data_IF_007967435340
#
_entry.id   IF_007967435340
#
_cell.length_a   1.000
_cell.length_b   1.000
_cell.length_c   1.000
_cell.angle_alpha   90.00
_cell.angle_beta   90.00
_cell.angle_gamma   90.00
#
_symmetry.space_group_name_H-M   'P 1'
#
loop_
_entity.id
_entity.type
_entity.pdbx_description
1 polymer ?
#
# COMPACT_ATOMS: atom_id res chain seq x y z
N UNK A 1 -48.96 -19.39 18.52
CA UNK A 1 -48.54 -20.23 18.83
C UNK A 1 -49.51 -21.29 19.46
N UNK A 2 -49.36 -22.49 19.62
CA UNK A 2 -47.93 -23.48 19.36
C UNK A 2 -47.90 -24.05 17.81
N UNK A 3 -47.04 -24.32 17.15
CA UNK A 3 -46.25 -25.24 17.29
C UNK A 3 -47.05 -26.99 17.46
N UNK A 4 -46.27 -28.12 16.83
CA UNK A 4 -44.78 -28.22 16.39
C UNK A 4 -44.95 -29.07 15.11
N UNK A 5 -44.09 -29.46 14.67
CA UNK A 5 -43.26 -30.68 13.42
C UNK A 5 -42.55 -31.43 13.92
N UNK A 6 -41.65 -32.73 13.42
CA UNK A 6 -40.81 -33.29 14.39
C UNK A 6 -39.37 -33.30 13.65
N UNK A 7 -38.45 -33.73 14.28
CA UNK A 7 -37.00 -34.46 14.11
C UNK A 7 -37.28 -36.08 13.59
N UNK A 8 -36.47 -36.71 13.37
CA UNK A 8 -35.05 -37.14 13.58
C UNK A 8 -34.51 -37.60 12.23
N UNK A 9 -32.86 -37.74 12.48
CA UNK A 9 -32.06 -38.32 11.38
C UNK A 9 -30.86 -38.76 12.11
N UNK A 10 -30.38 -39.16 13.23
CA UNK A 10 -29.27 -39.61 13.64
C UNK A 10 -28.42 -41.30 13.13
N UNK A 11 -27.66 -41.34 12.49
CA UNK A 11 -26.22 -42.27 12.53
C UNK A 11 -25.49 -42.31 11.77
N UNK A 12 -23.97 -42.26 12.15
CA UNK A 12 -23.15 -43.35 12.95
C UNK A 12 -21.88 -43.43 13.20
N UNK A 13 -21.53 -44.45 14.62
CA UNK A 13 -20.15 -44.41 15.66
C UNK A 13 -19.01 -45.32 14.71
N UNK A 14 -17.91 -44.84 15.15
CA UNK A 14 -16.93 -45.59 15.61
C UNK A 14 -15.48 -45.99 14.87
N UNK A 15 -14.47 -45.38 14.86
CA UNK A 15 -13.13 -45.80 15.41
C UNK A 15 -12.56 -46.88 14.65
N UNK A 16 -10.80 -46.46 14.46
CA UNK A 16 -9.96 -46.87 13.95
C UNK A 16 -8.44 -46.84 14.19
N UNK A 17 -7.65 -47.39 14.58
CA UNK A 17 -5.96 -47.08 14.98
C UNK A 17 -4.90 -47.51 14.34
N UNK A 18 -3.99 -47.06 13.82
CA UNK A 18 -2.49 -47.36 13.78
C UNK A 18 -1.46 -46.73 14.56
N UNK A 19 -0.58 -47.27 14.84
CA UNK A 19 0.74 -46.75 15.79
C UNK A 19 1.68 -47.10 14.45
N UNK A 20 2.86 -46.22 14.28
CA UNK A 20 4.29 -46.69 13.95
C UNK A 20 4.33 -46.18 12.27
N UNK A 21 5.88 -46.15 11.72
CA UNK A 21 6.79 -46.50 12.46
C UNK A 21 8.53 -45.56 12.29
N UNK A 22 9.47 -45.49 13.09
CA UNK A 22 10.31 -44.73 13.16
C UNK A 22 11.41 -44.93 12.22
N UNK A 23 12.30 -44.99 10.94
CA UNK A 23 13.22 -45.31 10.72
C UNK A 23 14.96 -44.35 11.05
N UNK A 24 15.79 -44.58 11.42
CA UNK A 24 17.39 -43.84 11.17
C UNK A 24 18.51 -44.35 10.51
N UNK A 25 19.29 -43.89 9.81
CA UNK A 25 20.10 -43.83 9.49
C UNK A 25 20.47 -44.56 8.11
N UNK A 26 21.07 -43.26 6.79
CA UNK A 26 22.72 -43.85 7.18
C UNK A 26 23.10 -42.51 6.15
N UNK A 27 24.50 -42.47 6.45
CA UNK A 27 25.64 -41.41 5.44
C UNK A 27 25.95 -42.56 4.53
N UNK A 28 26.43 -42.32 3.41
CA UNK A 28 27.11 -42.41 2.39
C UNK A 28 27.86 -41.34 1.09
N UNK A 29 29.03 -41.24 1.31
CA UNK A 29 29.22 -40.18 0.38
C UNK A 29 29.75 -41.18 -0.76
N UNK A 30 30.02 -40.84 -2.07
CA UNK A 30 30.59 -41.06 -3.34
C UNK A 30 30.56 -39.97 -4.29
N UNK A 31 32.03 -39.35 -4.63
CA UNK A 31 31.85 -38.37 -5.87
C UNK A 31 32.19 -39.77 -7.09
N UNK A 32 31.73 -39.32 -8.60
CA UNK A 32 32.23 -40.32 -9.20
C UNK A 32 31.89 -39.22 -10.72
N UNK A 33 32.94 -38.57 -11.41
CA UNK A 33 32.51 -37.52 -11.84
C UNK A 33 32.61 -38.58 -13.49
N UNK A 34 31.40 -38.22 -14.71
CA UNK A 34 31.78 -38.47 -16.10
C UNK A 34 31.51 -37.49 -16.77
N UNK A 35 31.74 -36.91 -17.60
CA UNK A 35 32.22 -35.72 -18.71
C UNK A 35 32.77 -36.51 -19.86
N UNK A 36 32.60 -35.99 -21.47
CA UNK A 36 31.99 -35.10 -22.16
C UNK A 36 31.38 -35.53 -22.97
N UNK A 37 30.86 -34.35 -24.00
CA UNK A 37 31.08 -33.07 -24.98
C UNK A 37 29.71 -32.23 -25.26
N UNK A 38 30.47 -31.01 -25.16
CA UNK A 38 30.96 -29.84 -26.04
C UNK A 38 30.11 -29.59 -27.63
N UNK A 39 30.03 -28.59 -28.08
CA UNK A 39 29.37 -28.00 -29.03
C UNK A 39 29.01 -26.41 -28.63
N UNK A 40 30.08 -25.59 -28.11
CA UNK A 40 30.30 -24.45 -29.32
C UNK A 40 29.54 -23.79 -29.94
N UNK A 41 29.03 -22.81 -30.08
CA UNK A 41 30.41 -21.42 -30.63
C UNK A 41 30.28 -20.42 -29.57
N UNK A 42 31.46 -19.40 -29.19
CA UNK A 42 32.00 -18.41 -29.70
C UNK A 42 31.04 -17.55 -30.94
N UNK A 43 30.78 -15.83 -30.38
CA UNK A 43 32.94 -15.35 -30.49
C UNK A 43 31.95 -13.84 -29.59
N UNK A 44 33.05 -13.33 -28.96
CA UNK A 44 33.82 -11.96 -29.08
C UNK A 44 33.02 -10.54 -28.39
N UNK A 45 32.48 -10.27 -26.75
CA UNK A 45 33.94 -9.55 -26.21
C UNK A 45 34.19 -7.87 -26.98
N UNK A 46 33.88 -7.05 -26.29
CA UNK A 46 34.32 -5.82 -25.52
C UNK A 46 33.87 -5.03 -24.83
N UNK A 47 35.06 -4.51 -23.71
CA UNK A 47 34.69 -3.55 -22.65
C UNK A 47 35.11 -2.27 -23.40
N UNK A 48 34.94 -1.35 -22.45
CA UNK A 48 35.14 -0.11 -22.00
C UNK A 48 33.89 0.80 -21.60
N UNK A 49 34.79 1.60 -20.00
CA UNK A 49 33.70 2.56 -19.53
C UNK A 49 34.31 4.01 -19.85
N UNK A 50 32.85 4.99 -19.69
CA UNK A 50 33.12 6.47 -19.75
C UNK A 50 31.99 7.56 -19.59
N UNK A 51 31.87 8.06 -18.17
CA UNK A 51 31.12 9.16 -18.34
C UNK A 51 31.07 10.17 -19.37
N UNK A 52 30.08 10.15 -20.12
CA UNK A 52 29.87 11.26 -21.28
C UNK A 52 28.30 11.85 -21.11
N UNK A 53 28.73 13.18 -20.58
CA UNK A 53 27.52 13.90 -20.86
C UNK A 53 27.65 14.67 -22.61
N UNK A 54 26.44 14.82 -23.00
CA UNK A 54 26.64 16.10 -24.00
C UNK A 54 25.31 16.18 -24.22
N UNK A 55 25.22 17.70 -24.15
CA UNK A 55 23.79 18.55 -24.87
C UNK A 55 24.51 18.71 -26.13
N UNK A 56 23.06 18.06 -26.91
CA UNK A 56 23.88 19.01 -28.62
C UNK A 56 21.75 19.23 -28.91
N UNK A 57 21.76 20.65 -28.95
CA UNK A 57 20.43 21.12 -29.58
C UNK A 57 20.63 21.20 -31.19
N UNK A 58 20.44 19.52 -31.49
CA UNK A 58 20.14 20.06 -33.23
C UNK A 58 18.58 19.71 -34.05
N UNK A 59 18.10 20.29 -34.41
CA UNK A 59 16.79 19.71 -34.82
C UNK A 59 16.54 19.20 -36.23
N UNK A 60 16.59 18.03 -36.43
CA UNK A 60 16.97 17.01 -37.89
C UNK A 60 15.30 17.29 -38.37
N UNK A 61 15.52 17.60 -39.47
CA UNK A 61 13.97 17.67 -40.51
C UNK A 61 14.13 16.23 -40.83
N UNK A 62 12.76 15.71 -41.32
CA UNK A 62 12.30 13.83 -41.48
C UNK A 62 12.72 12.92 -40.84
N UNK A 63 12.46 11.85 -40.57
CA UNK A 63 12.56 10.71 -39.51
C UNK A 63 13.06 9.86 -40.23
N UNK A 64 14.14 9.35 -39.98
CA UNK A 64 14.59 7.61 -40.13
C UNK A 64 14.85 6.90 -38.66
N UNK A 65 13.47 6.70 -38.42
CA UNK A 65 13.60 5.62 -37.42
C UNK A 65 13.94 4.16 -37.81
N UNK A 66 15.04 4.06 -36.84
CA UNK A 66 15.75 2.51 -36.84
C UNK A 66 14.74 1.60 -36.33
N UNK A 67 14.81 0.19 -36.48
CA UNK A 67 13.60 -0.71 -35.87
C UNK A 67 13.75 -0.50 -34.70
N UNK A 68 14.52 -0.75 -33.89
CA UNK A 68 14.82 -0.78 -32.04
C UNK A 68 14.11 0.99 -32.09
N UNK A 69 14.04 2.18 -32.83
CA UNK A 69 13.42 3.13 -32.13
C UNK A 69 12.06 2.91 -32.08
N UNK A 70 11.33 1.69 -32.65
CA UNK A 70 10.06 1.98 -32.60
C UNK A 70 9.78 0.80 -31.05
N UNK A 71 10.65 -0.13 -31.09
CA UNK A 71 10.89 -0.70 -29.75
C UNK A 71 10.82 0.55 -28.29
N UNK A 72 12.01 1.31 -28.62
CA UNK A 72 11.81 2.03 -27.60
C UNK A 72 10.67 3.30 -27.37
N UNK A 73 9.99 3.48 -28.71
CA UNK A 73 9.31 4.33 -27.97
C UNK A 73 8.14 4.32 -27.76
N UNK A 74 8.09 2.29 -27.89
CA UNK A 74 6.70 1.76 -27.33
C UNK A 74 7.38 1.58 -25.69
N UNK A 75 8.26 0.97 -25.34
CA UNK A 75 8.67 0.89 -24.12
C UNK A 75 8.42 2.29 -23.32
N UNK A 76 8.67 3.57 -24.18
CA UNK A 76 8.59 5.35 -23.46
C UNK A 76 7.38 5.43 -23.65
N UNK A 77 6.69 5.03 -24.16
CA UNK A 77 5.18 5.65 -24.02
C UNK A 77 4.36 4.91 -22.87
N UNK A 78 5.11 3.81 -22.60
CA UNK A 78 4.74 2.64 -21.41
C UNK A 78 4.97 2.97 -19.86
N UNK A 79 4.84 4.16 -19.71
CA UNK A 79 4.85 4.80 -18.28
C UNK A 79 4.94 6.23 -18.51
N UNK A 80 3.93 7.25 -17.94
CA UNK A 80 2.75 6.63 -17.02
C UNK A 80 1.42 7.51 -16.81
N UNK A 81 0.55 6.18 -17.27
CA UNK A 81 -0.84 6.77 -17.70
C UNK A 81 -1.39 5.24 -16.95
N UNK A 82 -2.44 4.83 -16.20
CA UNK A 82 -2.86 3.68 -16.03
C UNK A 82 -2.27 2.76 -15.72
N UNK A 83 -1.76 2.01 -14.49
CA UNK A 83 -1.15 0.58 -14.36
C UNK A 83 -2.07 -0.39 -15.30
N UNK A 84 -3.42 -0.35 -15.13
CA UNK A 84 -4.05 -1.41 -15.19
C UNK A 84 -3.66 -1.90 -16.97
N UNK A 85 -3.47 -1.04 -17.83
CA UNK A 85 -2.69 -1.65 -19.14
C UNK A 85 -1.71 -2.29 -19.22
N UNK A 86 -1.01 -2.54 -18.14
CA UNK A 86 0.00 -3.54 -18.05
C UNK A 86 -0.24 -5.35 -17.75
N UNK A 87 -1.50 -5.37 -17.20
CA UNK A 87 -2.03 -6.57 -16.42
C UNK A 87 -3.04 -7.06 -17.78
N UNK A 88 -3.46 -5.81 -18.39
CA UNK A 88 -4.45 -6.94 -19.87
C UNK A 88 -3.72 -6.24 -21.01
N UNK A 89 -2.47 -6.17 -21.06
CA UNK A 89 -1.60 -6.62 -22.45
C UNK A 89 -1.81 -7.29 -22.69
N UNK A 90 -2.16 -7.60 -24.04
CA UNK A 90 -2.35 -8.51 -25.27
C UNK A 90 -1.25 -10.01 -25.12
N UNK A 91 -0.23 -9.54 -24.71
CA UNK A 91 0.77 -10.38 -24.48
C UNK A 91 0.72 -11.38 -23.17
N UNK A 92 0.45 -10.93 -22.41
CA UNK A 92 -0.38 -12.12 -21.27
C UNK A 92 -1.15 -12.97 -21.57
N UNK A 93 -2.35 -13.10 -22.33
CA UNK A 93 -3.70 -13.56 -22.76
C UNK A 93 -3.05 -14.73 -23.57
N UNK A 94 -1.89 -14.00 -24.52
CA UNK A 94 -1.57 -14.96 -25.63
C UNK A 94 -0.06 -15.62 -25.50
N UNK A 95 -0.09 -15.15 -23.82
CA UNK A 95 1.36 -16.41 -23.02
C UNK A 95 0.29 -17.49 -22.22
N UNK A 96 -0.56 -17.03 -21.51
CA UNK A 96 -1.19 -17.58 -20.92
C UNK A 96 -1.84 -18.99 -21.30
N UNK A 97 -2.80 -18.74 -22.72
CA UNK A 97 -3.56 -19.27 -23.32
C UNK A 97 -3.16 -19.13 -24.90
N UNK A 98 -1.89 -19.86 -25.51
CA UNK A 98 -1.54 -19.49 -26.69
C UNK A 98 -2.35 -19.68 -28.19
N UNK A 99 -3.41 -20.20 -27.94
CA UNK A 99 -4.23 -20.74 -29.02
C UNK A 99 -4.94 -19.71 -29.07
N UNK A 100 -5.27 -18.41 -28.35
CA UNK A 100 -5.90 -17.20 -28.33
C UNK A 100 -4.55 -16.10 -29.37
N UNK A 101 -3.48 -16.59 -29.36
CA UNK A 101 -2.50 -15.76 -29.96
C UNK A 101 -3.33 -15.20 -31.44
N UNK A 102 -3.78 -15.94 -32.60
CA UNK A 102 -4.01 -15.69 -33.98
C UNK A 102 -4.58 -14.43 -33.89
N UNK A 103 -5.83 -14.55 -32.87
CA UNK A 103 -7.07 -13.63 -33.18
C UNK A 103 -6.55 -12.54 -32.78
N UNK A 104 -5.88 -12.48 -31.12
CA UNK A 104 -5.57 -11.20 -30.81
C UNK A 104 -4.57 -10.19 -31.77
N UNK A 105 -3.62 -11.02 -32.44
CA UNK A 105 -2.82 -9.97 -33.46
C UNK A 105 -3.89 -9.62 -34.69
N UNK A 106 -4.51 -10.37 -34.87
CA UNK A 106 -5.41 -9.96 -35.83
C UNK A 106 -6.46 -8.89 -35.32
N UNK A 107 -6.98 -8.76 -34.28
CA UNK A 107 -7.55 -7.76 -33.51
C UNK A 107 -6.91 -6.24 -33.71
N UNK A 108 -5.93 -6.25 -33.40
CA UNK A 108 -4.71 -5.24 -32.67
C UNK A 108 -4.12 -5.10 -34.87
N UNK A 109 -3.83 -6.21 -35.47
CA UNK A 109 -3.87 -5.66 -37.15
C UNK A 109 -4.82 -4.48 -37.46
N UNK A 110 -5.92 -5.31 -37.35
CA UNK A 110 -7.38 -4.55 -37.65
C UNK A 110 -7.27 -3.04 -37.28
N UNK A 111 -7.04 -2.92 -35.83
CA UNK A 111 -7.00 -2.04 -35.00
C UNK A 111 -6.44 -1.44 -34.38
N UNK A 112 -5.47 -1.08 -34.43
CA UNK A 112 -3.64 -0.40 -34.30
C UNK A 112 -3.94 0.67 -32.90
N UNK A 113 -5.74 1.15 -32.84
CA UNK A 113 -5.73 1.83 -31.84
C UNK A 113 -6.49 1.23 -30.60
N UNK A 114 -6.35 0.20 -30.59
CA UNK A 114 -7.35 -0.65 -29.46
C UNK A 114 -6.56 -0.44 -28.31
N UNK A 115 -5.80 -0.02 -27.93
CA UNK A 115 -5.33 -0.13 -26.41
C UNK A 115 -5.00 1.35 -26.38
N UNK A 116 -6.11 2.19 -26.94
CA UNK A 116 -6.53 3.33 -26.09
C UNK A 116 -8.03 3.60 -26.54
N UNK A 117 -8.55 2.42 -26.96
CA UNK A 117 -10.02 2.49 -26.12
C UNK A 117 -10.34 2.34 -24.78
N UNK A 118 -11.88 2.18 -24.85
CA UNK A 118 -12.36 1.99 -23.28
C UNK A 118 -11.80 0.79 -22.97
N UNK A 119 -11.73 0.36 -21.16
CA UNK A 119 -11.27 -1.02 -21.14
C UNK A 119 -12.45 -2.25 -21.31
N UNK A 120 -14.23 -1.76 -21.82
CA UNK A 120 -14.96 -2.43 -22.13
C UNK A 120 -15.06 -3.03 -23.60
N UNK A 121 -14.31 -1.99 -24.30
CA UNK A 121 -14.18 -2.76 -25.98
C UNK A 121 -13.08 -3.07 -25.75
N UNK A 122 -11.94 -3.02 -25.06
CA UNK A 122 -10.95 -3.93 -25.08
C UNK A 122 -10.57 -5.05 -24.27
N UNK A 123 -11.45 -5.33 -23.21
CA UNK A 123 -11.97 -6.42 -22.89
C UNK A 123 -12.83 -7.61 -23.87
N UNK A 124 -13.97 -6.84 -24.18
CA UNK A 124 -14.65 -7.09 -26.06
C UNK A 124 -13.73 -7.48 -26.79
N UNK A 125 -12.74 -7.08 -27.25
CA UNK A 125 -12.00 -7.28 -28.52
C UNK A 125 -10.97 -8.07 -28.34
N UNK A 126 -9.82 -8.39 -27.17
CA UNK A 126 -8.77 -9.03 -27.41
C UNK A 126 -8.87 -9.98 -26.06
N UNK A 127 -10.04 -10.11 -25.16
CA UNK A 127 -10.27 -11.39 -24.36
C UNK A 127 -11.86 -12.07 -25.08
N UNK A 128 -12.76 -11.74 -24.79
CA UNK A 128 -14.04 -12.20 -25.39
C UNK A 128 -14.46 -12.58 -27.07
N UNK A 129 -13.81 -12.28 -27.43
CA UNK A 129 -13.82 -12.47 -28.81
C UNK A 129 -12.90 -13.74 -29.36
N UNK A 130 -11.74 -13.42 -28.45
CA UNK A 130 -10.50 -14.67 -28.96
C UNK A 130 -10.95 -15.79 -28.03
N UNK A 131 -11.20 -15.94 -27.39
CA UNK A 131 -11.69 -16.65 -26.30
C UNK A 131 -13.05 -17.42 -27.35
N UNK A 132 -14.08 -16.95 -27.39
CA UNK A 132 -15.10 -17.21 -28.26
C UNK A 132 -14.78 -17.90 -29.60
N UNK A 133 -13.81 -17.28 -30.35
CA UNK A 133 -13.14 -18.10 -31.78
C UNK A 133 -12.27 -19.60 -31.64
N UNK A 134 -11.62 -19.05 -30.42
CA UNK A 134 -11.49 -20.71 -29.71
C UNK A 134 -11.59 -21.68 -29.50
N UNK A 135 -13.09 -21.53 -28.83
CA UNK A 135 -14.10 -22.46 -27.99
C UNK A 135 -15.04 -22.93 -29.29
N UNK A 136 -15.19 -22.58 -30.13
CA UNK A 136 -16.22 -22.34 -31.76
C UNK A 136 -15.36 -23.05 -32.80
N UNK A 137 -13.84 -23.02 -32.80
CA UNK A 137 -12.87 -23.69 -33.62
C UNK A 137 -12.90 -25.44 -32.71
N UNK A 138 -13.24 -25.58 -31.23
CA UNK A 138 -13.31 -26.68 -30.87
C UNK A 138 -11.72 -27.15 -29.94
N UNK A 139 -10.70 -26.08 -29.79
CA UNK A 139 -10.02 -26.36 -29.27
C UNK A 139 -9.86 -26.35 -27.70
N UNK A 140 -9.92 -27.47 -27.44
CA UNK A 140 -10.03 -27.84 -25.97
C UNK A 140 -9.39 -27.76 -24.73
N UNK A 141 -7.60 -27.39 -25.68
CA UNK A 141 -6.63 -26.93 -24.66
C UNK A 141 -6.73 -25.74 -23.61
N UNK A 142 -7.47 -24.35 -24.05
CA UNK A 142 -7.95 -23.20 -23.44
C UNK A 142 -8.34 -23.64 -22.06
N UNK A 143 -9.15 -25.25 -22.08
CA UNK A 143 -9.99 -25.22 -21.15
C UNK A 143 -8.57 -25.77 -20.21
N UNK A 144 -7.62 -26.20 -20.10
CA UNK A 144 -6.64 -26.66 -20.08
C UNK A 144 -5.18 -25.45 -18.94
N UNK A 145 -5.44 -24.37 -19.56
CA UNK A 145 -4.53 -23.26 -19.51
C UNK A 145 -4.98 -22.87 -18.14
N UNK A 146 -4.25 -22.25 -17.79
CA UNK A 146 -4.41 -21.06 -16.49
C UNK A 146 -5.44 -19.62 -16.85
N UNK A 147 -6.49 -19.59 -16.42
CA UNK A 147 -7.58 -18.69 -16.46
C UNK A 147 -8.01 -17.76 -15.64
N UNK A 148 -6.57 -17.14 -14.91
CA UNK A 148 -6.78 -16.04 -14.01
C UNK A 148 -6.63 -14.63 -14.34
N UNK A 149 -7.18 -14.08 -14.09
CA UNK A 149 -6.64 -12.50 -14.29
C UNK A 149 -6.31 -11.60 -13.16
N UNK A 150 -5.08 -11.19 -12.69
CA UNK A 150 -4.52 -10.29 -12.09
C UNK A 150 -4.37 -8.86 -12.07
N UNK A 151 -5.12 -8.40 -11.37
CA UNK A 151 -5.06 -6.82 -11.45
C UNK A 151 -4.35 -6.42 -9.88
N UNK A 152 -3.33 -5.79 -10.41
CA UNK A 152 -2.29 -5.38 -9.55
C UNK A 152 -2.48 -3.90 -8.86
N UNK A 153 -3.24 -3.07 -7.89
CA UNK A 153 -3.01 -1.33 -7.88
C UNK A 153 -4.26 -0.65 -8.06
N UNK A 154 -5.03 -1.05 -8.63
CA UNK A 154 -6.07 -0.39 -9.07
C UNK A 154 -6.72 1.05 -8.14
N UNK A 155 -6.29 0.66 -6.77
CA UNK A 155 -5.99 2.28 -6.00
C UNK A 155 -5.06 3.33 -6.98
N UNK A 156 -4.37 2.75 -7.90
CA UNK A 156 -3.37 3.88 -8.67
C UNK A 156 -3.56 4.16 -9.86
N UNK A 157 -4.90 4.06 -10.50
CA UNK A 157 -5.90 4.86 -10.92
C UNK A 157 -6.03 6.13 -10.67
N UNK A 158 -5.97 7.03 -12.32
CA UNK A 158 -6.01 8.68 -11.91
C UNK A 158 -6.54 9.38 -11.35
N UNK A 159 -8.37 8.60 -11.65
CA UNK A 159 -9.48 9.07 -11.24
C UNK A 159 -10.47 7.78 -10.95
N UNK A 160 -11.36 7.90 -9.96
CA UNK A 160 -12.25 7.41 -9.86
C UNK A 160 -13.26 6.56 -11.20
N UNK A 161 -13.95 7.18 -11.99
CA UNK A 161 -14.55 6.67 -12.92
C UNK A 161 -13.30 5.77 -14.06
N UNK A 162 -11.93 5.88 -14.21
CA UNK A 162 -11.41 4.80 -14.58
C UNK A 162 -11.69 3.39 -13.35
N UNK A 163 -11.33 3.59 -12.18
CA UNK A 163 -11.78 2.50 -11.59
C UNK A 163 -12.92 1.87 -11.47
N UNK A 164 -14.03 2.71 -11.95
CA UNK A 164 -14.94 2.12 -12.04
C UNK A 164 -15.38 0.97 -13.64
N UNK A 165 -14.83 2.07 -14.53
CA UNK A 165 -14.68 1.51 -15.93
C UNK A 165 -13.86 -0.10 -16.07
N UNK A 166 -12.91 -0.61 -15.50
CA UNK A 166 -11.85 -1.12 -15.11
C UNK A 166 -13.13 -2.41 -14.60
N UNK A 167 -13.16 -2.22 -13.33
CA UNK A 167 -14.29 -2.97 -12.49
C UNK A 167 -15.33 -3.46 -13.41
N UNK A 168 -16.13 -2.60 -13.75
CA UNK A 168 -17.45 -3.03 -15.06
C UNK A 168 -16.62 -4.04 -16.35
N UNK A 169 -15.41 -3.68 -17.06
CA UNK A 169 -15.07 -4.48 -17.95
C UNK A 169 -14.57 -6.01 -17.15
N UNK A 170 -14.05 -6.09 -16.22
CA UNK A 170 -13.94 -6.95 -15.34
C UNK A 170 -15.50 -7.65 -14.91
N UNK A 171 -16.03 -7.35 -14.54
CA UNK A 171 -17.56 -8.19 -14.39
C UNK A 171 -17.96 -8.20 -15.53
N UNK A 172 -18.05 -8.16 -16.75
CA UNK A 172 -18.00 -8.26 -18.01
C UNK A 172 -17.73 -9.43 -18.35
N UNK A 173 -16.64 -9.49 -18.06
CA UNK A 173 -15.42 -11.08 -18.57
C UNK A 173 -15.51 -12.08 -17.86
N UNK A 174 -16.33 -11.57 -16.32
CA UNK A 174 -16.49 -12.74 -15.53
C UNK A 174 -18.16 -13.47 -16.21
N UNK A 175 -18.88 -12.42 -16.41
CA UNK A 175 -20.08 -13.05 -17.28
C UNK A 175 -19.92 -13.95 -18.66
N UNK A 176 -19.11 -13.34 -19.29
CA UNK A 176 -19.26 -13.46 -21.06
C UNK A 176 -18.59 -14.32 -21.54
N UNK A 177 -17.95 -14.33 -20.93
CA UNK A 177 -16.34 -15.27 -21.27
C UNK A 177 -16.93 -16.99 -21.37
N UNK A 178 -16.42 -17.56 -22.21
CA UNK A 178 -16.98 -18.42 -22.92
C UNK A 178 -16.49 -20.46 -22.75
N UNK A 179 -15.43 -19.62 -21.39
CA UNK A 179 -14.50 -20.37 -19.83
C UNK A 179 -14.59 -19.72 -18.79
N UNK A 180 -14.15 -20.51 -18.18
CA UNK A 180 -14.74 -19.92 -16.63
C UNK A 180 -13.34 -18.77 -16.33
N UNK A 181 -13.33 -18.59 -15.89
CA UNK A 181 -11.97 -16.98 -16.02
C UNK A 181 -12.69 -16.67 -14.35
N UNK A 182 -11.46 -16.81 -13.43
CA UNK A 182 -11.33 -16.41 -12.00
C UNK A 182 -10.49 -14.67 -12.12
N UNK A 183 -10.94 -13.66 -11.28
CA UNK A 183 -10.21 -12.76 -11.33
C UNK A 183 -9.88 -12.27 -9.94
N UNK A 184 -8.64 -11.80 -9.35
CA UNK A 184 -8.13 -11.35 -8.59
C UNK A 184 -8.06 -9.91 -8.83
N UNK A 185 -8.20 -9.03 -7.71
CA UNK A 185 -8.15 -7.22 -7.86
C UNK A 185 -7.28 -7.33 -6.12
N UNK A 186 -6.10 -6.84 -6.42
CA UNK A 186 -5.60 -6.41 -5.23
C UNK A 186 -5.17 -4.58 -5.39
N UNK A 187 -5.86 -4.23 -4.61
CA UNK A 187 -6.35 -2.76 -4.13
C UNK A 187 -6.12 -2.28 -2.82
N UNK A 188 -5.99 -1.14 -2.49
CA UNK A 188 -5.98 -0.33 -1.51
C UNK A 188 -7.38 -0.43 -0.91
N UNK A 189 -8.36 -0.11 0.28
CA UNK A 189 -9.60 -0.63 0.45
C UNK A 189 -9.79 1.37 0.20
N UNK A 190 -9.90 2.05 -0.92
CA UNK A 190 -10.64 3.37 -0.62
C UNK A 190 -12.11 3.06 -1.25
N UNK A 191 -12.75 4.72 -1.01
CA UNK A 191 -13.95 4.51 -0.56
C UNK A 191 -14.94 4.20 -1.97
N UNK A 192 -14.27 4.53 -3.14
CA UNK A 192 -15.17 4.30 -4.43
C UNK A 192 -15.00 2.54 -5.03
N UNK A 193 -13.79 2.18 -4.46
CA UNK A 193 -13.61 1.12 -4.70
C UNK A 193 -14.16 0.16 -3.80
N UNK A 194 -14.54 0.27 -2.55
CA UNK A 194 -15.33 -0.53 -2.09
C UNK A 194 -16.45 -0.22 -2.39
N UNK A 195 -17.05 0.87 -2.30
CA UNK A 195 -18.34 1.48 -3.21
C UNK A 195 -18.51 0.03 -4.26
N UNK A 196 -18.15 -0.04 -4.95
CA UNK A 196 -18.11 -0.60 -5.99
C UNK A 196 -18.59 -2.21 -5.90
N UNK A 197 -17.97 -2.50 -5.18
CA UNK A 197 -17.91 -4.03 -4.48
C UNK A 197 -18.69 -4.34 -3.53
N UNK A 198 -19.52 -3.09 -3.25
CA UNK A 198 -20.50 -3.16 -1.70
C UNK A 198 -21.89 -2.68 -2.82
N UNK A 199 -21.87 -2.60 -3.85
CA UNK A 199 -23.49 -2.03 -4.60
C UNK A 199 -23.12 -2.68 -6.02
N UNK A 200 -24.06 -3.32 -6.34
CA UNK A 200 -24.10 -3.30 -7.89
C UNK A 200 -23.75 -5.48 -8.37
N UNK A 201 -23.54 -5.80 -9.25
CA UNK A 201 -23.34 -6.79 -9.70
C UNK A 201 -21.79 -7.65 -9.51
N UNK A 202 -21.02 -6.92 -8.55
CA UNK A 202 -20.27 -7.26 -8.32
C UNK A 202 -19.80 -8.15 -6.90
N UNK A 203 -21.15 -7.97 -6.10
CA UNK A 203 -21.32 -8.53 -4.35
C UNK A 203 -21.43 -9.93 -5.14
N UNK A 204 -22.42 -9.99 -6.06
CA UNK A 204 -22.66 -11.55 -6.44
C UNK A 204 -21.81 -12.45 -6.78
N UNK A 205 -20.66 -12.22 -7.43
CA UNK A 205 -19.33 -12.85 -8.20
C UNK A 205 -18.50 -12.57 -7.10
N UNK A 206 -17.94 -12.12 -6.19
CA UNK A 206 -16.59 -11.50 -5.73
C UNK A 206 -16.54 -11.81 -4.15
N UNK A 207 -15.64 -12.11 -3.47
CA UNK A 207 -15.51 -12.19 -2.29
C UNK A 207 -14.04 -11.36 -1.89
N UNK A 208 -14.12 -10.51 -0.66
CA UNK A 208 -13.04 -9.92 -0.25
C UNK A 208 -12.45 -10.53 0.70
N UNK A 209 -11.08 -10.69 0.55
CA UNK A 209 -9.62 -11.27 1.12
C UNK A 209 -9.07 -10.03 1.49
N UNK A 210 -9.83 -9.40 3.23
CA UNK A 210 -8.52 -8.66 3.84
C UNK A 210 -7.94 -8.95 4.00
N UNK A 211 -6.56 -7.95 3.68
CA UNK A 211 -5.25 -8.44 4.33
C UNK A 211 -4.69 -7.87 5.47
N UNK A 212 -5.48 -8.35 6.84
CA UNK A 212 -5.86 -7.91 7.85
C UNK A 212 -4.50 -7.97 8.75
N UNK A 213 -4.67 -7.66 10.54
CA UNK A 213 -3.78 -8.08 11.54
C UNK A 213 -4.07 -9.20 11.84
N UNK A 214 -4.73 -10.47 11.38
CA UNK A 214 -4.43 -11.85 11.59
C UNK A 214 -3.38 -12.64 10.59
N UNK A 215 -2.45 -11.48 9.97
CA UNK A 215 -1.27 -11.68 10.01
C UNK A 215 -0.59 -11.44 10.54
N UNK A 216 0.72 -11.82 10.82
CA UNK A 216 1.40 -10.93 11.86
C UNK A 216 2.96 -10.48 10.97
N UNK A 217 2.67 -9.06 10.37
CA UNK A 217 3.96 -9.05 9.56
C UNK A 217 5.14 -8.28 10.30
N UNK A 218 5.00 -7.50 11.66
CA UNK A 218 6.40 -7.63 12.83
C UNK A 218 6.59 -8.87 12.71
N UNK A 219 6.27 -9.86 12.73
CA UNK A 219 6.79 -11.34 12.70
C UNK A 219 7.73 -11.96 11.64
N UNK A 220 7.14 -11.27 10.41
CA UNK A 220 8.09 -11.30 9.13
C UNK A 220 8.79 -10.48 8.50
N UNK A 221 8.83 -9.01 9.30
CA UNK A 221 9.45 -8.21 9.12
C UNK A 221 10.80 -8.38 9.85
N UNK A 222 10.53 -8.40 11.32
CA UNK A 222 11.38 -9.30 12.10
C UNK A 222 12.51 -10.29 11.34
N UNK A 223 11.86 -10.87 10.86
CA UNK A 223 13.03 -12.07 10.12
C UNK A 223 13.77 -11.77 9.24
N UNK A 224 13.09 -10.78 8.20
CA UNK A 224 13.86 -10.07 7.16
C UNK A 224 14.68 -9.46 7.69
N UNK A 225 14.49 -8.21 8.65
CA UNK A 225 15.46 -7.46 9.37
C UNK A 225 16.64 -8.42 9.89
N UNK A 226 16.33 -9.44 10.89
CA UNK A 226 17.68 -10.62 11.15
C UNK A 226 18.63 -10.27 9.79
N UNK A 227 17.59 -11.80 8.89
CA UNK A 227 18.39 -11.89 7.81
C UNK A 227 19.73 -10.81 6.56
N UNK A 228 18.56 -9.85 6.48
CA UNK A 228 19.06 -8.45 6.19
C UNK A 228 20.77 -8.15 7.10
N UNK A 229 20.05 -8.24 8.02
CA UNK A 229 21.65 -7.71 8.73
C UNK A 229 22.84 -8.60 9.02
N UNK A 230 22.38 -10.05 9.10
CA UNK A 230 23.26 -10.88 8.64
C UNK A 230 23.92 -11.05 7.63
N UNK A 231 23.22 -10.80 6.57
CA UNK A 231 24.19 -10.46 5.08
C UNK A 231 24.83 -9.04 5.16
N UNK A 232 24.43 -8.56 5.77
CA UNK A 232 25.32 -7.03 5.54
C UNK A 232 26.61 -7.28 6.72
N UNK A 233 26.64 -7.91 7.78
CA UNK A 233 27.45 -8.53 8.37
C UNK A 233 28.36 -9.54 8.01
N UNK A 234 27.94 -10.37 6.99
CA UNK A 234 29.24 -11.24 5.99
C UNK A 234 29.46 -10.43 5.11
N UNK A 235 28.66 -9.41 4.75
CA UNK A 235 29.07 -9.38 3.11
C UNK A 235 29.27 -8.09 2.69
N UNK A 236 29.49 -6.89 3.61
CA UNK A 236 29.41 -5.38 3.45
C UNK A 236 31.37 -5.18 3.37
N UNK A 237 31.43 -4.34 2.51
CA UNK A 237 33.00 -4.38 2.39
C UNK A 237 33.09 -3.64 3.46
N UNK A 238 32.82 -3.30 4.22
CA UNK A 238 33.27 -2.46 5.27
C UNK A 238 33.01 -3.05 6.89
N UNK A 239 32.56 -4.19 6.69
CA UNK A 239 31.77 -5.18 7.81
C UNK A 239 32.81 -5.10 8.70
N UNK A 240 34.72 -4.37 8.87
CA UNK A 240 35.28 -4.71 9.85
C UNK A 240 35.25 -3.41 10.67
N UNK A 241 34.63 -2.49 10.18
CA UNK A 241 33.81 -1.39 10.75
C UNK A 241 32.66 -1.62 11.96
N UNK A 242 32.37 -2.60 11.78
CA UNK A 242 31.11 -3.28 12.66
C UNK A 242 31.16 -3.32 14.29
N UNK A 243 30.62 -3.12 15.20
CA UNK A 243 31.16 -3.31 16.55
C UNK A 243 31.52 -4.64 16.82
N UNK A 244 30.40 -6.11 16.33
CA UNK A 244 30.65 -7.33 16.44
C UNK A 244 29.61 -8.30 15.49
N UNK A 245 29.82 -9.16 15.48
CA UNK A 245 29.57 -10.28 14.52
C UNK A 245 28.16 -10.42 14.82
N UNK A 246 27.72 -10.41 15.61
CA UNK A 246 26.11 -10.37 15.69
C UNK A 246 25.81 -9.25 16.10
N UNK A 247 25.28 -8.09 15.05
CA UNK A 247 24.78 -6.72 14.64
C UNK A 247 24.04 -6.91 13.97
N UNK A 248 22.88 -5.49 14.43
CA UNK A 248 22.61 -5.27 15.79
C UNK A 248 22.23 -6.09 16.69
N UNK A 249 21.81 -5.17 17.57
CA UNK A 249 21.13 -6.16 18.52
C UNK A 249 19.64 -6.64 18.85
N UNK A 250 19.29 -7.70 19.01
CA UNK A 250 17.88 -7.74 19.46
C UNK A 250 16.60 -6.58 19.66
N UNK A 251 17.18 -5.80 20.44
CA UNK A 251 16.55 -5.22 21.12
C UNK A 251 16.41 -3.85 20.19
N UNK A 252 17.58 -3.40 19.16
CA UNK A 252 17.43 -2.80 18.14
C UNK A 252 16.84 -3.23 17.17
N UNK A 253 16.48 -4.65 16.53
CA UNK A 253 15.71 -4.93 15.71
C UNK A 253 14.02 -4.82 15.90
N UNK A 254 13.89 -5.16 17.37
CA UNK A 254 12.52 -4.69 17.83
C UNK A 254 12.41 -3.38 17.60
N UNK A 255 13.26 -2.48 17.74
CA UNK A 255 13.04 -0.85 18.10
C UNK A 255 12.33 -0.75 16.27
N UNK A 256 13.11 -1.28 15.38
CA UNK A 256 13.00 -1.28 14.04
C UNK A 256 11.35 -1.87 13.49
N UNK A 257 11.31 -3.18 14.30
CA UNK A 257 9.71 -3.57 13.88
C UNK A 257 8.85 -2.55 14.35
N UNK A 258 8.92 -2.64 15.49
CA UNK A 258 7.93 -1.79 16.07
C UNK A 258 7.71 -0.20 15.32
N UNK A 259 8.78 0.52 14.96
CA UNK A 259 8.55 1.51 14.02
C UNK A 259 7.94 1.28 12.72
N UNK A 260 8.29 0.36 12.15
CA UNK A 260 7.67 -0.53 10.55
C UNK A 260 6.45 -0.51 10.82
N UNK A 261 5.62 -1.26 12.18
CA UNK A 261 4.33 -1.03 12.19
C UNK A 261 3.56 -1.68 10.99
N UNK A 262 3.81 -3.21 10.86
CA UNK A 262 3.91 -3.51 9.49
C UNK A 262 4.12 -3.43 8.14
N UNK A 263 4.84 -2.22 8.13
CA UNK A 263 5.26 -2.40 6.48
C UNK A 263 6.62 -2.42 6.32
N UNK A 264 6.61 -3.32 5.05
CA UNK A 264 7.43 -4.03 4.45
C UNK A 264 8.28 -3.00 3.50
N UNK A 265 7.73 -1.83 3.47
CA UNK A 265 8.37 -0.65 3.12
C UNK A 265 9.74 0.31 3.71
N UNK A 266 9.19 0.56 5.09
CA UNK A 266 10.05 0.66 5.87
C UNK A 266 10.89 -0.23 6.36
N UNK A 267 11.38 -1.55 6.06
CA UNK A 267 12.27 -2.31 6.74
C UNK A 267 13.48 -2.34 5.13
N UNK A 268 12.62 -2.34 4.14
CA UNK A 268 13.66 -2.26 3.25
C UNK A 268 14.57 -1.21 2.91
N UNK A 269 13.33 0.25 2.85
CA UNK A 269 14.32 1.12 2.71
C UNK A 269 15.56 1.06 3.89
N UNK A 270 15.53 0.74 5.09
CA UNK A 270 16.49 0.33 5.92
C UNK A 270 17.78 -0.81 5.35
N UNK A 271 17.15 -1.36 4.37
CA UNK A 271 18.43 -2.54 4.11
C UNK A 271 19.27 -1.30 2.96
N UNK A 272 18.20 -0.82 1.87
CA UNK A 272 18.86 -0.30 1.20
C UNK A 272 20.00 0.82 1.38
N UNK A 273 19.60 1.71 2.54
CA UNK A 273 19.76 2.85 3.04
C UNK A 273 21.26 2.31 4.28
N UNK A 274 21.27 1.33 4.88
CA UNK A 274 22.57 0.65 5.45
C UNK A 274 23.09 -0.41 4.78
N UNK A 275 23.09 -1.09 3.71
CA UNK A 275 24.00 -1.58 3.08
C UNK A 275 24.71 -0.89 1.81
N UNK A 276 24.53 0.17 2.19
CA UNK A 276 25.55 1.28 0.88
C UNK A 276 26.67 0.81 1.37
N UNK A 277 27.67 0.27 0.03
CA UNK A 277 28.93 0.34 0.25
C UNK A 277 29.87 0.95 0.58
N UNK A 278 29.22 2.07 0.53
CA UNK A 278 30.81 3.62 0.29
C UNK A 278 30.16 4.21 1.83
N UNK A 279 30.10 3.81 2.58
CA UNK A 279 29.28 4.19 4.01
C UNK A 279 29.32 2.89 5.46
N UNK A 280 29.91 3.85 6.29
CA UNK A 280 29.32 2.54 7.18
C UNK A 280 28.26 2.19 8.11
N UNK A 281 27.59 0.90 8.52
CA UNK A 281 27.02 0.02 8.37
C UNK A 281 26.01 0.60 10.00
N UNK A 282 27.00 1.11 10.69
CA UNK A 282 26.91 1.09 12.17
C UNK A 282 26.16 3.10 12.31
N UNK A 283 26.70 3.93 11.69
CA UNK A 283 26.75 5.07 11.17
C UNK A 283 25.38 5.64 10.61
N UNK A 284 25.45 4.69 9.66
CA UNK A 284 24.03 4.70 8.88
C UNK A 284 22.73 4.49 9.49
N UNK A 285 22.61 3.32 10.59
CA UNK A 285 21.36 2.39 11.25
C UNK A 285 21.29 3.68 12.48
N UNK A 286 22.71 4.03 13.09
CA UNK A 286 22.46 5.15 14.07
C UNK A 286 21.36 6.65 13.79
N UNK A 287 21.21 6.87 12.48
CA UNK A 287 20.61 8.04 11.92
C UNK A 287 19.29 7.28 11.36
N UNK A 288 19.27 6.19 11.17
CA UNK A 288 17.83 5.48 10.67
C UNK A 288 17.14 5.43 12.57
N UNK A 289 18.00 5.20 13.89
CA UNK A 289 17.21 5.32 15.20
C UNK A 289 16.92 6.34 15.43
N UNK A 290 17.47 7.85 14.89
CA UNK A 290 17.18 8.98 15.63
C UNK A 290 18.10 9.57 16.05
N UNK A 291 19.61 8.78 16.57
CA UNK A 291 20.64 8.91 17.44
C UNK A 291 21.22 9.87 17.09
N UNK A 292 21.29 10.25 15.32
CA UNK A 292 22.42 11.11 14.23
C UNK A 292 21.77 11.95 13.65
N UNK A 293 21.89 13.51 13.50
CA UNK A 293 21.56 14.24 12.74
C UNK A 293 21.72 13.87 10.87
N UNK A 294 21.33 13.57 10.62
CA UNK A 294 21.05 13.47 8.83
C UNK A 294 21.74 14.68 8.03
N UNK A 295 22.84 14.95 7.70
CA UNK A 295 23.53 15.82 7.53
C UNK A 295 23.32 16.26 5.96
N UNK A 296 23.08 15.56 4.97
CA UNK A 296 23.02 15.33 3.64
C UNK A 296 21.88 13.99 3.20
N UNK A 297 21.66 13.21 4.22
CA UNK A 297 21.52 11.59 3.00
C UNK A 297 20.27 11.51 4.33
N UNK A 298 19.03 12.38 4.41
CA UNK A 298 17.71 11.35 4.89
C UNK A 298 17.09 10.00 4.30
N UNK A 299 17.24 8.84 5.01
CA UNK A 299 16.74 7.64 4.78
C UNK A 299 15.10 7.69 3.94
N UNK A 300 14.60 8.47 4.86
CA UNK A 300 13.34 8.51 4.25
C UNK A 300 12.68 9.46 3.70
N UNK A 301 13.93 10.01 2.70
CA UNK A 301 13.03 11.42 2.18
C UNK A 301 12.31 11.13 0.99
N UNK A 302 12.01 9.86 0.47
CA UNK A 302 11.17 9.32 -0.92
C UNK A 302 9.54 9.50 0.01
N UNK A 303 9.82 8.87 1.45
CA UNK A 303 8.45 8.81 1.80
C UNK A 303 7.97 9.81 3.10
N UNK A 304 8.78 10.72 2.83
CA UNK A 304 8.48 11.90 3.15
C UNK A 304 7.95 13.11 2.28
N UNK A 305 8.08 13.00 0.97
CA UNK A 305 7.55 13.23 -0.35
C UNK A 305 7.02 12.76 -0.75
N UNK A 306 6.60 11.60 -0.18
CA UNK A 306 5.15 10.82 -0.42
C UNK A 306 4.31 11.28 0.21
N UNK A 307 4.31 11.18 2.20
CA UNK A 307 3.60 12.04 2.73
C UNK A 307 3.14 13.70 2.34
N UNK A 308 4.02 14.33 2.38
CA UNK A 308 4.20 15.41 1.70
C UNK A 308 3.39 15.56 0.32
N UNK A 309 2.93 15.09 -0.65
CA UNK A 309 2.46 14.77 -1.79
C UNK A 309 0.72 15.16 -1.28
N UNK A 310 0.80 13.95 -0.55
CA UNK A 310 -1.01 13.54 0.37
C UNK A 310 -1.27 14.53 0.87
N UNK A 311 -0.91 15.36 1.41
CA UNK A 311 -1.10 16.76 2.61
C UNK A 311 -1.20 17.92 1.45
N UNK A 312 -0.30 17.76 0.54
CA UNK A 312 -0.37 18.80 -0.85
C UNK A 312 -1.50 18.75 -1.71
N UNK A 313 -2.39 17.64 -1.64
CA UNK A 313 -3.67 17.44 -2.21
C UNK A 313 -4.82 18.19 -1.76
N UNK A 314 -4.73 18.21 0.12
CA UNK A 314 -5.81 18.26 0.46
C UNK A 314 -6.09 20.20 0.38
N UNK A 315 -7.33 20.28 0.34
CA UNK A 315 -7.53 21.59 -0.17
C UNK A 315 -7.25 22.29 1.38
N UNK A 316 -6.18 23.70 0.48
CA UNK A 316 -5.50 24.53 1.51
C UNK A 316 -6.55 25.24 2.96
N UNK A 317 -7.44 25.26 2.86
CA UNK A 317 -8.70 25.52 4.12
C UNK A 317 -8.98 24.35 4.60
N UNK A 318 -9.23 23.10 4.37
CA UNK A 318 -9.29 21.78 4.99
C UNK A 318 -8.70 21.75 5.67
N UNK A 319 -6.88 21.49 4.67
CA UNK A 319 -5.63 20.76 5.73
C UNK A 319 -5.48 21.72 7.13
N UNK A 320 -5.56 22.63 7.21
CA UNK A 320 -5.40 23.23 8.66
C UNK A 320 -6.28 22.53 9.59
N UNK A 321 -7.62 22.36 9.08
CA UNK A 321 -8.42 21.53 10.48
C UNK A 321 -7.77 19.96 10.37
N UNK A 322 -7.72 18.94 9.41
CA UNK A 322 -6.89 17.70 9.31
C UNK A 322 -5.85 17.57 10.46
N UNK A 323 -4.92 18.36 9.82
CA UNK A 323 -3.76 18.13 10.88
C UNK A 323 -4.16 18.75 12.41
N UNK A 324 -4.99 19.62 12.45
CA UNK A 324 -5.46 19.66 14.27
C UNK A 324 -6.29 18.39 14.76
N UNK A 325 -6.98 17.81 14.19
CA UNK A 325 -7.22 16.90 14.26
C UNK A 325 -6.65 15.18 14.36
N UNK A 326 -5.90 15.43 13.33
CA UNK A 326 -4.33 14.27 13.66
C UNK A 326 -3.70 14.47 14.77
N UNK A 327 -3.12 15.93 14.70
CA UNK A 327 -2.26 16.35 16.08
C UNK A 327 -3.31 15.83 17.28
N UNK A 328 -4.45 15.85 17.12
CA UNK A 328 -5.20 15.74 19.02
C UNK A 328 -5.42 13.95 18.93
N UNK A 329 -5.44 13.35 18.00
CA UNK A 329 -5.59 11.96 17.73
C UNK A 329 -3.64 11.53 18.26
N UNK A 330 -2.72 12.43 17.83
CA UNK A 330 -1.54 12.20 18.65
C UNK A 330 -0.93 12.31 20.20
N UNK A 331 -2.16 13.00 20.72
CA UNK A 331 -2.04 13.32 22.02
C UNK A 331 -2.29 12.04 22.91
N UNK A 332 -1.40 10.94 23.86
CA UNK A 332 -1.53 10.32 24.50
C UNK A 332 -2.64 10.48 25.72
N UNK A 333 -4.11 10.33 25.43
CA UNK A 333 -4.79 10.54 26.52
C UNK A 333 -5.59 9.05 26.90
N UNK A 334 -6.62 9.05 27.80
CA UNK A 334 -7.57 7.88 28.17
C UNK A 334 -7.97 7.44 26.53
N UNK A 335 -8.11 5.78 26.17
CA UNK A 335 -9.04 5.45 25.42
C UNK A 335 -10.67 5.14 26.05
N UNK A 336 -10.71 5.06 26.48
CA UNK A 336 -11.78 4.43 27.50
C UNK A 336 -12.11 5.36 28.51
N UNK A 337 -13.38 5.69 28.79
CA UNK A 337 -13.75 6.38 30.11
C UNK A 337 -14.87 5.24 30.97
N UNK A 338 -15.17 5.26 31.93
CA UNK A 338 -16.00 4.07 32.22
C UNK A 338 -16.50 5.00 33.29
N UNK A 339 -18.34 5.15 33.09
CA UNK A 339 -19.44 5.76 33.78
C UNK A 339 -20.21 4.88 34.21
N UNK A 340 -21.30 5.13 35.29
CA UNK A 340 -21.92 4.29 35.40
C UNK A 340 -22.77 3.55 34.88
N UNK A 341 -22.92 2.20 34.32
CA UNK A 341 -23.70 2.20 33.17
C UNK A 341 -23.55 2.33 31.53
N UNK A 342 -21.67 3.18 31.43
CA UNK A 342 -21.34 3.45 29.97
C UNK A 342 -20.23 3.09 30.08
N UNK A 343 -19.41 2.43 28.58
CA UNK A 343 -18.23 3.25 28.63
C UNK A 343 -18.27 3.95 27.45
N UNK A 344 -17.49 5.10 27.77
CA UNK A 344 -17.14 5.71 26.67
C UNK A 344 -15.80 5.77 26.13
N UNK A 345 -15.47 5.59 24.88
CA UNK A 345 -15.09 5.52 23.97
C UNK A 345 -14.13 7.35 23.58
N UNK A 346 -13.15 7.57 24.37
CA UNK A 346 -13.02 9.33 23.92
C UNK A 346 -11.90 9.73 23.19
N UNK A 347 -11.99 8.61 22.03
CA UNK A 347 -11.40 9.13 20.74
C UNK A 347 -11.47 8.66 19.84
N UNK A 348 -13.05 8.30 19.55
CA UNK A 348 -13.69 8.72 18.53
C UNK A 348 -14.09 9.65 17.85
N UNK A 349 -14.24 9.82 16.44
CA UNK A 349 -14.65 10.67 15.83
C UNK A 349 -15.77 11.59 16.06
N UNK A 350 -16.84 10.83 16.65
CA UNK A 350 -18.09 11.20 16.99
C UNK A 350 -18.12 11.63 18.74
N UNK A 351 -17.07 11.33 19.63
CA UNK A 351 -16.74 12.54 21.03
C UNK A 351 -15.63 13.17 20.87
N UNK A 352 -15.18 13.24 19.71
CA UNK A 352 -13.56 14.09 19.03
C UNK A 352 -14.46 15.71 18.48
N UNK A 353 -15.60 15.22 17.76
CA UNK A 353 -16.55 16.45 17.33
C UNK A 353 -17.22 16.90 18.54
N UNK A 354 -17.79 16.16 19.38
CA UNK A 354 -18.27 16.75 20.32
C UNK A 354 -17.25 17.66 21.89
N UNK A 355 -16.27 16.98 21.92
CA UNK A 355 -14.98 17.51 22.62
C UNK A 355 -14.54 19.43 21.89
N UNK A 356 -15.01 19.22 20.39
CA UNK A 356 -14.01 19.89 19.99
C UNK A 356 -14.71 21.14 19.39
N UNK A 357 -16.25 21.25 19.52
CA UNK A 357 -17.74 21.44 18.98
C UNK A 357 -17.30 22.21 17.92
N UNK A 358 -17.48 20.81 17.55
CA UNK A 358 -17.89 20.76 15.76
C UNK A 358 -18.94 20.48 15.48
N UNK A 359 -19.17 20.10 14.05
CA UNK A 359 -20.68 19.29 13.60
C UNK A 359 -20.30 17.86 13.34
N UNK A 360 -21.26 17.04 13.38
CA UNK A 360 -21.32 16.01 13.27
C UNK A 360 -20.97 15.40 11.72
N UNK A 361 -20.00 14.89 11.46
CA UNK A 361 -19.27 14.69 9.94
C UNK A 361 -17.94 15.78 9.45
N UNK A 362 -17.93 16.90 10.37
CA UNK A 362 -17.02 17.84 10.22
C UNK A 362 -15.27 16.46 10.41
N UNK A 363 -15.25 15.71 11.03
CA UNK A 363 -14.09 15.19 11.34
C UNK A 363 -13.66 13.72 10.21
N UNK A 364 -15.00 13.51 9.31
CA UNK A 364 -14.66 12.77 8.30
C UNK A 364 -14.60 13.10 6.97
N UNK A 365 -15.15 14.31 7.49
CA UNK A 365 -15.01 14.96 5.49
C UNK A 365 -13.59 15.74 5.22
N UNK A 366 -13.29 16.43 6.74
CA UNK A 366 -11.32 16.70 6.48
C UNK A 366 -10.64 15.93 6.73
N UNK A 367 -10.52 14.52 6.44
CA UNK A 367 -9.81 13.23 7.01
C UNK A 367 -10.17 12.18 5.64
N UNK A 368 -11.36 12.72 4.36
CA UNK A 368 -11.64 11.53 3.83
C UNK A 368 -10.28 11.12 2.75
N UNK A 369 -9.81 12.25 2.63
CA UNK A 369 -8.22 12.33 1.23
C UNK A 369 -7.11 11.63 1.88
N UNK A 370 -7.01 11.12 3.82
CA UNK A 370 -6.21 10.43 4.08
C UNK A 370 -6.42 8.49 4.21
N UNK A 371 -8.28 8.80 3.75
CA UNK A 371 -7.87 7.16 4.12
C UNK A 371 -7.38 5.93 3.50
N UNK A 372 -5.97 6.40 2.56
CA UNK A 372 -4.74 5.34 2.06
C UNK A 372 -3.97 5.25 3.71
N UNK A 373 -3.93 6.39 4.43
CA UNK A 373 -3.12 6.52 5.64
C UNK A 373 -3.41 6.30 6.70
N UNK A 374 -4.37 6.48 7.17
CA UNK A 374 -5.54 6.28 8.57
C UNK A 374 -6.75 5.46 8.36
N UNK A 375 -7.33 4.96 9.40
CA UNK A 375 -8.39 4.23 9.89
C UNK A 375 -9.65 5.59 10.10
N UNK A 376 -10.40 5.89 10.14
CA UNK A 376 -11.23 6.74 10.60
C UNK A 376 -12.43 5.83 11.15
N UNK A 377 -12.48 5.32 12.21
CA UNK A 377 -13.33 4.08 12.60
C UNK A 377 -14.96 4.88 12.57
N UNK A 378 -16.20 3.90 12.92
CA UNK A 378 -17.29 3.85 12.48
C UNK A 378 -17.85 3.87 13.93
N UNK A 379 -19.24 5.07 14.33
CA UNK A 379 -19.48 5.03 15.26
C UNK A 379 -18.70 5.22 16.36
N UNK A 380 -17.83 4.34 17.06
CA UNK A 380 -17.47 4.37 18.65
C UNK A 380 -15.91 4.10 18.46
N UNK A 381 -15.44 3.61 16.93
CA UNK A 381 -13.88 2.98 17.15
C UNK A 381 -13.08 4.34 16.94
N UNK A 382 -11.55 4.28 17.42
CA UNK A 382 -10.79 5.46 16.77
C UNK A 382 -10.07 5.79 15.92
N UNK A 383 -9.59 7.12 15.70
CA UNK A 383 -8.93 7.65 14.68
C UNK A 383 -7.43 6.80 14.52
N UNK A 384 -7.10 5.35 13.90
CA UNK A 384 -6.08 4.89 13.47
C UNK A 384 -4.77 5.15 12.85
N UNK A 385 -3.50 5.49 13.03
CA UNK A 385 -3.08 5.83 11.74
C UNK A 385 -2.40 4.04 11.02
N UNK A 386 -2.26 3.91 9.53
CA UNK A 386 -1.53 2.38 9.75
C UNK A 386 -0.11 2.60 9.51
N UNK A 387 0.53 3.72 9.70
CA UNK A 387 1.97 3.55 10.09
C UNK A 387 2.14 4.59 11.06
N UNK A 388 3.40 4.03 12.00
CA UNK A 388 4.10 4.69 12.92
C UNK A 388 5.21 6.16 11.58
N UNK A 389 5.74 5.72 11.23
CA UNK A 389 6.29 6.62 9.63
C UNK A 389 5.30 7.85 9.71
N UNK A 390 4.19 7.67 9.91
CA UNK A 390 3.37 9.16 9.33
C UNK A 390 3.41 9.66 10.87
N UNK A 391 3.14 9.47 11.65
CA UNK A 391 3.46 9.60 13.12
C UNK A 391 4.25 10.67 13.19
N UNK A 392 5.82 9.56 12.88
CA UNK A 392 7.22 10.40 13.10
C UNK A 392 7.10 11.51 12.16
N UNK A 393 6.78 11.03 10.69
CA UNK A 393 7.12 12.35 9.96
C UNK A 393 6.37 13.96 10.42
N UNK A 394 4.58 13.22 10.57
CA UNK A 394 3.90 14.60 11.57
C UNK A 394 4.52 15.23 12.59
N UNK A 395 5.60 14.52 13.42
CA UNK A 395 5.90 14.98 14.65
C UNK A 395 7.45 15.27 14.68
N UNK A 396 8.26 15.71 13.58
CA UNK A 396 9.43 15.95 12.97
C UNK A 396 9.20 17.19 12.18
N UNK A 397 9.61 18.61 12.67
CA UNK A 397 9.57 20.01 12.03
C UNK A 397 10.63 19.90 10.52
N UNK A 398 11.83 18.96 11.07
CA UNK A 398 12.70 18.50 10.20
C UNK A 398 12.52 17.99 8.55
N UNK A 399 11.55 17.05 8.98
CA UNK A 399 10.69 16.80 7.77
C UNK A 399 9.46 16.44 7.52
N UNK A 400 8.51 17.42 8.35
CA UNK A 400 7.42 17.35 7.47
C UNK A 400 7.14 19.27 7.26
N UNK A 401 7.73 19.89 7.64
CA UNK A 401 7.67 21.23 7.77
C UNK A 401 6.36 21.96 8.04
N UNK A 402 5.70 22.21 7.00
CA UNK A 402 4.74 22.99 7.01
C UNK A 402 3.49 21.95 7.81
N UNK A 403 3.69 20.73 7.17
CA UNK A 403 2.97 19.78 7.81
C UNK A 403 2.77 19.66 8.89
N UNK A 404 3.96 19.76 10.03
CA UNK A 404 4.42 19.82 11.45
C UNK A 404 3.72 20.04 12.32
N UNK A 405 3.18 19.19 13.38
CA UNK A 405 1.94 18.68 14.59
C UNK A 405 3.24 19.49 15.85
N UNK A 406 3.03 20.18 16.17
CA UNK A 406 3.31 20.56 17.48
C UNK A 406 2.36 19.82 18.57
N UNK A 407 2.90 18.63 19.33
CA UNK A 407 1.96 17.89 20.22
C UNK A 407 1.96 18.68 21.48
N UNK A 408 2.55 19.39 21.58
CA UNK A 408 2.81 20.67 22.74
C UNK A 408 0.94 21.83 22.49
N UNK A 409 1.31 22.08 21.05
CA UNK A 409 -0.06 23.04 20.93
C UNK A 409 -1.48 22.28 20.77
N UNK A 410 -0.91 20.98 20.33
CA UNK A 410 -2.18 19.95 20.35
C UNK A 410 -2.82 19.81 21.60
N UNK A 411 -1.78 19.43 22.75
CA UNK A 411 -2.38 19.62 24.15
C UNK A 411 -3.15 20.96 24.72
N UNK A 412 -2.58 21.79 24.01
CA UNK A 412 -2.93 22.78 24.82
C UNK A 412 -4.80 23.30 24.01
N UNK A 413 -4.78 22.77 22.64
CA UNK A 413 -5.90 22.98 22.44
C UNK A 413 -7.19 22.38 22.69
N UNK A 414 -6.52 20.71 23.20
CA UNK A 414 -7.10 19.96 23.92
C UNK A 414 -7.56 20.42 25.36
N UNK A 415 -6.56 20.59 25.90
CA UNK A 415 -6.88 21.29 27.28
C UNK A 415 -8.13 22.78 27.09
N UNK A 416 -7.40 23.64 26.25
CA UNK A 416 -8.66 24.47 25.87
C UNK A 416 -9.89 24.03 25.89
N UNK A 417 -10.15 23.14 25.29
CA UNK A 417 -11.79 22.62 24.92
C UNK A 417 -12.46 22.05 26.24
N UNK A 418 -11.52 21.23 26.75
CA UNK A 418 -11.88 20.54 27.88
C UNK A 418 -12.80 21.24 29.07
N UNK A 419 -11.37 22.57 29.12
CA UNK A 419 -11.99 23.81 30.36
C UNK A 419 -13.84 24.57 29.72
N UNK A 420 -13.30 24.50 28.35
CA UNK A 420 -14.77 24.89 27.75
C UNK A 420 -16.08 24.41 28.21
N UNK A 421 -15.59 22.48 28.28
CA UNK A 421 -16.60 21.96 28.47
C UNK A 421 -17.80 21.92 29.76
N UNK A 422 -16.11 21.71 30.47
CA UNK A 422 -16.32 21.96 32.05
C UNK A 422 -17.40 23.17 32.52
N UNK A 423 -16.94 24.57 32.27
CA UNK A 423 -17.95 25.93 32.37
C UNK A 423 -19.05 25.68 31.49
N UNK A 424 -19.59 25.22 30.58
CA UNK A 424 -20.44 25.15 30.04
C UNK A 424 -21.06 23.95 30.91
N UNK A 425 -20.78 22.90 31.41
CA UNK A 425 -21.91 22.06 32.41
C UNK A 425 -21.74 22.69 34.03
N UNK A 426 -21.09 23.85 34.52
CA UNK A 426 -21.31 24.52 35.46
C UNK A 426 -21.90 25.59 35.40
N UNK A 427 -23.00 25.57 34.36
CA UNK A 427 -23.51 27.17 34.60
C UNK A 427 -23.00 28.48 34.04
N UNK A 428 -21.65 28.25 34.08
CA UNK A 428 -20.62 29.60 34.45
C UNK A 428 -20.40 30.56 33.39
N UNK A 429 -21.69 30.97 32.80
CA UNK A 429 -21.68 31.39 31.06
C UNK A 429 -21.01 33.23 31.36
N UNK A 430 -20.62 33.68 32.52
CA UNK A 430 -20.27 34.75 32.57
C UNK A 430 -18.93 35.48 32.72
N UNK A 431 -18.32 34.34 32.75
CA UNK A 431 -16.93 34.46 33.05
C UNK A 431 -16.01 34.66 31.97
N UNK A 432 -16.23 34.02 30.71
CA UNK A 432 -14.92 34.04 29.41
C UNK A 432 -15.72 35.55 28.76
N UNK A 433 -17.11 35.21 28.29
CA UNK A 433 -16.88 37.05 27.29
C UNK A 433 -16.38 38.35 28.51
N UNK A 434 -16.62 38.34 30.03
CA UNK A 434 -15.90 39.23 30.25
C UNK A 434 -14.09 39.68 30.33
N UNK A 435 -13.71 38.22 30.03
CA UNK A 435 -12.16 38.70 29.66
C UNK A 435 -11.64 38.68 28.25
N UNK A 436 -12.48 38.00 27.39
CA UNK A 436 -12.31 38.32 25.99
C UNK A 436 -12.74 40.02 25.65
N UNK A 437 -13.68 40.38 26.18
CA UNK A 437 -13.69 41.88 26.14
C UNK A 437 -12.58 42.82 26.70
N UNK A 438 -12.03 42.20 28.01
CA UNK A 438 -11.02 43.39 28.74
C UNK A 438 -9.50 43.01 27.90
N UNK A 439 -9.66 42.43 26.93
CA UNK A 439 -8.45 41.69 26.31
C UNK A 439 -8.28 42.48 25.17
N UNK A 440 -9.43 42.74 24.20
CA UNK A 440 -9.55 43.19 23.38
C UNK A 440 -9.57 44.75 23.74
N UNK A 441 -9.81 45.21 24.88
CA UNK A 441 -9.93 46.58 25.05
C UNK A 441 -8.88 47.39 25.73
N UNK A 442 -7.64 46.62 26.04
CA UNK A 442 -6.70 46.72 26.54
C UNK A 442 -5.41 47.00 24.86
N UNK A 443 -5.87 45.77 24.08
CA UNK A 443 -5.48 45.93 23.09
C UNK A 443 -5.53 46.80 21.98
N UNK A 444 -6.67 47.84 22.32
CA UNK A 444 -6.90 49.04 21.52
C UNK A 444 -6.42 50.14 21.72
N UNK A 445 -6.23 50.12 23.26
CA UNK A 445 -5.47 51.46 24.23
C UNK A 445 -3.73 51.64 23.66
N UNK A 446 -2.98 50.21 22.89
CA UNK A 446 -1.70 50.42 22.64
C UNK A 446 -1.60 50.11 20.87
N UNK A 447 -2.60 50.73 20.01
CA UNK A 447 -2.29 51.22 19.13
C UNK A 447 -2.61 52.50 18.72
#
# INVERSE_FOLDING_TARGET
>A
MPEKHPDPGHYNLKAGIVKGARLEGHKTRTQSTIIPRHISTNSQVSYVAGNAMHNSAIVSSQAKCHPGTREAVLDRLVKPRAKFCRALHNHNLSLSIPVTKPYIENAVQRDSHIIYKSPMEQAFRLIIEPLSMVVEEGDLEAYRCPRVIIVDGLDECLDSSQQFDILDALLYIIKEAPIPIAVIVASRPEPDIRGAFSYGGLEDVSSPITLDNSFNPDADIKKYLIDTFRFICHNHPLKSTLPTTEWPSAETIDKLVEKASGQFIYASTIEKFVSSARHKPAERLSIVLGNRAAEANKPFSELDNLYSTIFYSIEKKIRKFALRTLGVSLVPFARRVREPGTIIETRSPSFLEKLLHLKPGDIQMWLIDLHSLIAIGEGHEEIHFYHASLSDYLRDSSRSGQFYISVRYSRLYLFKHCVQHLLEKDGSKGLVLHQEQRAKEKSMKYR
#
